data_IF_649786703723
#
_entry.id   IF_649786703723
#
_cell.length_a   1.000
_cell.length_b   1.000
_cell.length_c   1.000
_cell.angle_alpha   90.00
_cell.angle_beta   90.00
_cell.angle_gamma   90.00
#
_symmetry.space_group_name_H-M   'P 1'
#
loop_
_entity.id
_entity.type
_entity.pdbx_description
1 polymer ?
#
# COMPACT_ATOMS: atom_id res chain seq x y z
N UNK A 1 -16.35 5.11 -9.23
CA UNK A 1 -16.18 4.10 -8.99
C UNK A 1 -15.56 3.35 -9.92
N UNK A 2 -16.78 3.84 -10.96
CA UNK A 2 -16.75 3.35 -12.35
C UNK A 2 -15.18 2.55 -13.37
N UNK A 3 -14.69 3.57 -13.23
CA UNK A 3 -13.29 3.87 -13.98
C UNK A 3 -12.51 2.87 -13.05
N UNK A 4 -12.11 2.97 -11.60
CA UNK A 4 -11.22 2.09 -10.55
C UNK A 4 -12.18 0.49 -10.86
N UNK A 5 -13.46 0.50 -11.14
CA UNK A 5 -13.68 -0.92 -11.06
C UNK A 5 -13.33 -1.60 -12.66
N UNK A 6 -13.35 -0.52 -13.76
CA UNK A 6 -12.95 -1.18 -14.79
C UNK A 6 -11.75 -1.68 -14.82
N UNK A 7 -10.45 0.01 -14.66
CA UNK A 7 -9.02 -0.69 -14.32
C UNK A 7 -8.57 -1.67 -13.49
N UNK A 8 -9.05 -1.67 -12.05
CA UNK A 8 -8.56 -2.34 -11.00
C UNK A 8 -9.09 -3.94 -11.09
N UNK A 9 -10.34 -4.22 -11.16
CA UNK A 9 -11.09 -5.24 -11.39
C UNK A 9 -11.21 -6.13 -12.73
N UNK A 10 -12.00 -5.35 -13.85
CA UNK A 10 -12.32 -6.11 -14.53
C UNK A 10 -10.79 -6.63 -15.87
N UNK A 11 -10.16 -5.47 -16.03
CA UNK A 11 -8.89 -5.44 -16.57
C UNK A 11 -7.86 -6.49 -16.14
N UNK A 12 -7.92 -6.98 -14.79
CA UNK A 12 -6.96 -7.58 -14.02
C UNK A 12 -7.61 -9.20 -14.02
N UNK A 13 -9.24 -9.29 -13.91
CA UNK A 13 -9.60 -10.24 -14.04
C UNK A 13 -9.41 -10.94 -15.75
N UNK A 14 -9.32 -9.86 -16.81
CA UNK A 14 -9.15 -10.29 -18.28
C UNK A 14 -7.74 -11.17 -18.15
N UNK A 15 -6.87 -10.42 -17.66
CA UNK A 15 -5.32 -10.70 -17.97
C UNK A 15 -5.07 -12.04 -16.74
N UNK A 16 -5.83 -12.02 -16.09
CA UNK A 16 -5.69 -13.48 -14.87
C UNK A 16 -6.36 -14.96 -15.70
N UNK A 17 -7.80 -14.89 -16.72
CA UNK A 17 -8.15 -15.82 -17.73
C UNK A 17 -6.87 -15.76 -18.81
N UNK A 18 -6.63 -14.81 -19.08
CA UNK A 18 -5.73 -14.97 -20.53
C UNK A 18 -4.43 -15.94 -19.66
N UNK A 19 -3.85 -15.68 -18.40
CA UNK A 19 -2.47 -16.58 -17.95
C UNK A 19 -2.74 -17.65 -17.99
N UNK A 20 -4.48 -17.96 -17.08
CA UNK A 20 -4.82 -19.52 -17.12
C UNK A 20 -4.36 -20.05 -17.95
N UNK A 21 -5.39 -19.60 -19.19
CA UNK A 21 -5.32 -20.53 -20.49
C UNK A 21 -3.92 -20.54 -21.38
N UNK A 22 -3.36 -20.23 -21.10
CA UNK A 22 -1.92 -19.97 -21.44
C UNK A 22 -1.04 -20.92 -20.36
N UNK A 23 -1.52 -20.85 -18.90
CA UNK A 23 -0.88 -22.09 -17.95
C UNK A 23 0.86 -20.56 -17.56
N UNK A 24 0.41 -19.27 -17.77
CA UNK A 24 1.69 -18.31 -17.27
C UNK A 24 1.25 -17.80 -16.14
N UNK A 25 2.53 -17.42 -15.25
CA UNK A 25 2.23 -17.29 -13.82
C UNK A 25 1.93 -15.69 -13.70
N UNK A 26 1.37 -15.59 -12.87
CA UNK A 26 0.67 -14.22 -12.21
C UNK A 26 0.61 -13.67 -11.14
N UNK A 27 1.34 -12.61 -11.14
CA UNK A 27 1.83 -11.79 -9.92
C UNK A 27 1.25 -10.43 -9.36
N UNK A 28 -0.37 -10.27 -9.37
CA UNK A 28 -0.61 -8.84 -9.22
C UNK A 28 -0.55 -7.72 -8.01
N UNK A 29 -0.88 -6.90 -8.05
CA UNK A 29 -0.50 -5.87 -7.33
C UNK A 29 -2.07 -5.69 -6.16
N UNK A 30 -2.17 -6.32 -5.51
CA UNK A 30 -3.56 -5.68 -4.08
C UNK A 30 -3.02 -4.86 -3.39
N UNK A 31 -3.57 -4.40 -1.74
CA UNK A 31 -3.43 -3.54 -1.31
C UNK A 31 -3.64 -3.91 0.02
N UNK A 32 -2.89 -3.49 0.94
CA UNK A 32 -2.98 -3.41 2.46
C UNK A 32 -4.39 -2.46 3.05
N UNK A 33 -4.78 -1.29 1.50
CA UNK A 33 -5.81 -0.49 1.85
C UNK A 33 -7.23 -1.08 2.17
N UNK A 34 -6.97 -2.59 1.73
CA UNK A 34 -8.63 -4.29 1.93
C UNK A 34 -8.35 -4.22 3.26
N UNK A 35 -7.53 -3.69 4.28
CA UNK A 35 -8.01 -4.13 5.54
C UNK A 35 -8.48 -2.97 6.19
N UNK A 36 -8.79 -1.87 5.95
CA UNK A 36 -9.66 -0.94 5.70
C UNK A 36 -9.28 0.14 7.17
N UNK A 37 -10.08 0.39 8.28
CA UNK A 37 -9.65 0.99 9.36
C UNK A 37 -8.20 -0.12 10.56
N UNK A 38 -8.23 -1.66 9.93
CA UNK A 38 -7.63 -2.41 10.67
C UNK A 38 -7.95 -2.96 12.11
N UNK A 39 -9.22 -1.99 12.72
CA UNK A 39 -9.81 -3.23 13.13
C UNK A 39 -9.60 -4.48 13.94
N UNK A 40 -9.89 -5.46 13.14
CA UNK A 40 -9.47 -6.62 12.30
C UNK A 40 -8.43 -7.45 12.57
N UNK A 41 -7.19 -6.32 12.81
CA UNK A 41 -5.80 -6.78 12.25
C UNK A 41 -5.40 -6.41 10.62
N UNK A 42 -4.23 -7.18 10.76
CA UNK A 42 -4.03 -7.14 8.99
C UNK A 42 -3.25 -8.41 8.48
N UNK A 43 -3.83 -9.67 8.40
CA UNK A 43 -3.47 -10.62 8.30
C UNK A 43 -4.31 -11.06 7.07
N UNK A 44 -3.99 -12.29 6.19
CA UNK A 44 -4.59 -12.15 4.84
C UNK A 44 -5.66 -12.61 5.08
N UNK A 45 -6.68 -13.22 6.26
CA UNK A 45 -7.79 -13.47 6.71
C UNK A 45 -8.60 -12.66 5.92
N UNK A 46 -9.88 -13.59 5.68
CA UNK A 46 -11.31 -12.59 5.06
C UNK A 46 -11.82 -12.00 6.28
N UNK A 47 -11.68 -12.46 7.63
CA UNK A 47 -12.27 -11.40 8.65
C UNK A 47 -11.59 -10.21 8.91
N UNK A 48 -10.58 -10.18 8.34
CA UNK A 48 -9.54 -8.97 8.56
C UNK A 48 -10.04 -8.30 7.63
N UNK A 49 -10.76 -7.94 6.41
CA UNK A 49 -11.09 -7.13 5.07
C UNK A 49 -12.18 -6.28 5.43
N UNK A 50 -11.72 -5.27 5.25
CA UNK A 50 -12.87 -3.85 5.24
C UNK A 50 -12.57 -2.74 4.71
N UNK A 51 -12.94 -2.59 3.23
CA UNK A 51 -12.74 -1.98 2.03
C UNK A 51 -13.72 -0.52 2.67
N UNK A 52 -13.01 0.56 2.91
CA UNK A 52 -13.80 1.93 3.36
C UNK A 52 -13.59 3.25 1.90
N UNK A 53 -13.10 2.60 1.18
CA UNK A 53 -13.34 3.15 -0.01
C UNK A 53 -13.49 2.10 -1.81
N UNK A 54 -13.59 3.39 -2.97
CA UNK A 54 -13.48 1.97 -3.96
C UNK A 54 -12.36 1.67 -4.38
N UNK A 55 -11.30 2.36 -4.31
CA UNK A 55 -10.15 1.78 -4.36
C UNK A 55 -9.66 0.35 -4.07
N UNK A 56 -10.17 0.57 -2.28
CA UNK A 56 -9.68 -0.58 -1.33
C UNK A 56 -10.82 -1.79 -1.67
N UNK A 57 -11.93 -1.40 -2.03
CA UNK A 57 -13.26 -2.30 -2.73
C UNK A 57 -13.10 -3.01 -3.77
N UNK A 58 -12.09 -2.25 -4.79
CA UNK A 58 -11.83 -2.71 -6.19
C UNK A 58 -10.59 -3.77 -6.15
N UNK A 59 -9.86 -3.66 -5.06
CA UNK A 59 -8.34 -4.51 -4.98
C UNK A 59 -8.80 -5.83 -4.11
N UNK A 60 -9.70 -5.81 -2.76
CA UNK A 60 -10.57 -6.81 -2.35
C UNK A 60 -11.50 -7.27 -3.14
N UNK A 61 -12.10 -6.66 -4.02
CA UNK A 61 -12.95 -7.65 -4.86
C UNK A 61 -12.17 -8.12 -5.99
N UNK A 62 -11.26 -8.16 -6.27
CA UNK A 62 -10.32 -9.07 -7.22
C UNK A 62 -9.96 -9.90 -6.52
N UNK A 63 -8.92 -10.01 -5.56
CA UNK A 63 -9.28 -10.58 -4.12
C UNK A 63 -9.47 -11.95 -4.30
N UNK A 64 -10.66 -11.57 -3.92
CA UNK A 64 -12.16 -12.49 -3.47
C UNK A 64 -12.38 -13.25 -4.73
N UNK A 65 -12.46 -12.52 -6.01
CA UNK A 65 -12.68 -13.27 -7.26
C UNK A 65 -11.53 -14.18 -7.56
N UNK A 66 -9.61 -14.29 -7.28
CA UNK A 66 -8.78 -14.55 -7.46
C UNK A 66 -8.72 -16.02 -6.86
N UNK A 67 -8.94 -15.77 -5.35
CA UNK A 67 -9.21 -17.25 -4.50
C UNK A 67 -10.06 -18.36 -4.70
N UNK A 68 -11.28 -17.64 -5.74
CA UNK A 68 -11.76 -18.80 -6.19
C UNK A 68 -11.14 -19.74 -7.37
N UNK A 69 -9.74 -19.39 -8.30
CA UNK A 69 -9.33 -19.51 -8.88
C UNK A 69 -7.83 -20.33 -8.58
N UNK A 70 -7.40 -20.41 -7.02
CA UNK A 70 -6.03 -20.71 -6.28
C UNK A 70 -5.98 -21.90 -6.21
N UNK A 71 -5.41 -23.06 -6.80
CA UNK A 71 -4.85 -24.49 -7.22
C UNK A 71 -5.98 -25.15 -8.23
N UNK A 72 -6.45 -23.85 -8.72
CA UNK A 72 -7.20 -24.47 -10.32
C UNK A 72 -6.40 -24.35 -11.60
N UNK A 73 -6.07 -23.11 -11.49
CA UNK A 73 -5.82 -22.55 -12.93
C UNK A 73 -4.31 -23.36 -13.86
N UNK A 74 -3.64 -24.67 -13.32
CA UNK A 74 -2.70 -25.23 -13.80
C UNK A 74 -1.29 -24.20 -13.44
N UNK A 75 -1.49 -22.99 -13.09
CA UNK A 75 -0.34 -21.97 -13.02
C UNK A 75 -0.47 -21.12 -11.78
N UNK A 76 0.69 -20.75 -11.49
CA UNK A 76 0.77 -19.58 -10.06
C UNK A 76 -0.22 -18.51 -10.68
N UNK A 77 -0.84 -18.35 -9.42
CA UNK A 77 -1.59 -16.92 -9.32
C UNK A 77 -1.56 -15.86 -7.49
N UNK A 78 -0.41 -14.79 -7.67
CA UNK A 78 -0.29 -14.02 -6.58
C UNK A 78 -0.95 -12.94 -6.42
N UNK A 79 -1.54 -12.68 -5.41
CA UNK A 79 -1.80 -11.18 -4.84
C UNK A 79 -0.90 -10.65 -3.98
N UNK A 80 -0.41 -9.53 -4.09
CA UNK A 80 0.52 -8.61 -3.33
C UNK A 80 -0.43 -7.81 -2.88
N UNK A 81 -0.62 -7.61 -1.26
CA UNK A 81 -0.92 -6.38 -0.86
C UNK A 81 -0.19 -5.62 -0.11
N UNK A 82 0.71 -4.61 -0.86
CA UNK A 82 1.45 -3.67 -0.77
C UNK A 82 1.18 -2.93 0.28
N UNK A 83 1.84 -2.58 1.39
CA UNK A 83 1.75 -1.31 2.48
C UNK A 83 2.66 -0.19 1.82
N UNK A 84 3.04 0.65 2.55
CA UNK A 84 3.08 1.77 1.90
C UNK A 84 4.81 1.81 1.19
N UNK A 85 4.78 1.01 -0.12
CA UNK A 85 6.03 1.64 -0.87
C UNK A 85 6.20 3.03 -0.90
N UNK A 86 7.53 2.92 -1.21
CA UNK A 86 8.72 4.15 -1.28
C UNK A 86 9.71 3.94 -2.20
N UNK A 87 10.49 5.49 -2.98
CA UNK A 87 11.48 4.59 -3.46
C UNK A 87 11.74 5.59 -4.95
N UNK A 88 12.60 5.52 -5.71
CA UNK A 88 12.97 6.75 -6.61
C UNK A 88 11.75 6.09 -7.58
N UNK A 89 11.69 7.33 -9.07
CA UNK A 89 11.26 7.65 -9.70
C UNK A 89 9.43 7.80 -9.87
N UNK A 90 9.12 8.28 -8.73
CA UNK A 90 8.01 8.54 -8.35
C UNK A 90 6.98 9.96 -9.41
N UNK A 91 7.62 10.84 -9.80
CA UNK A 91 7.81 11.79 -10.59
C UNK A 91 6.45 12.06 -11.21
N UNK A 92 5.99 10.80 -11.68
CA UNK A 92 5.08 10.89 -12.82
C UNK A 92 3.10 10.40 -11.84
N UNK A 93 3.59 10.34 -10.71
CA UNK A 93 2.15 10.21 -9.71
C UNK A 93 1.95 11.28 -9.57
N UNK A 94 2.40 12.38 -9.19
CA UNK A 94 1.37 13.77 -8.91
C UNK A 94 1.32 13.36 -7.37
N UNK A 95 0.18 13.72 -6.51
CA UNK A 95 -0.47 13.71 -5.73
C UNK A 95 -0.57 12.09 -5.03
N UNK A 96 -0.35 11.24 -5.64
CA UNK A 96 -0.56 9.90 -5.39
C UNK A 96 0.91 9.45 -5.09
N UNK A 97 2.03 9.80 -5.09
CA UNK A 97 3.00 9.58 -4.58
C UNK A 97 3.59 9.57 -3.46
N UNK A 98 4.20 8.87 -2.97
CA UNK A 98 5.02 8.26 -1.37
C UNK A 98 4.99 9.76 -0.58
N UNK A 99 4.69 9.43 0.34
CA UNK A 99 4.85 10.88 1.57
C UNK A 99 6.80 10.77 1.94
N UNK A 100 7.40 10.10 1.23
CA UNK A 100 8.66 10.61 1.50
C UNK A 100 9.27 11.45 0.20
N UNK A 101 8.38 10.86 -1.15
CA UNK A 101 8.73 11.71 -2.01
C UNK A 101 7.88 13.54 -1.80
N UNK A 102 6.64 12.98 -1.36
CA UNK A 102 5.74 14.83 -0.80
C UNK A 102 7.14 15.36 0.02
N UNK A 103 7.28 14.95 0.89
CA UNK A 103 8.07 15.48 1.49
C UNK A 103 9.12 15.99 1.05
N UNK A 104 10.13 15.50 0.27
CA UNK A 104 11.34 15.71 -0.38
C UNK A 104 10.67 17.14 -1.63
N UNK A 105 9.55 17.03 -2.23
CA UNK A 105 8.78 18.11 -3.05
C UNK A 105 8.70 19.37 -2.02
N UNK A 106 7.88 18.80 -0.69
CA UNK A 106 7.95 20.36 0.08
C UNK A 106 8.94 21.14 0.67
N UNK A 107 10.41 19.80 1.12
CA UNK A 107 11.36 20.71 1.49
C UNK A 107 12.46 21.64 -0.11
N UNK A 108 12.17 20.96 -0.76
CA UNK A 108 12.84 21.41 -2.32
C UNK A 108 12.13 22.87 -2.49
N UNK A 109 10.35 22.74 -2.66
CA UNK A 109 10.30 24.24 -2.76
C UNK A 109 10.11 25.19 -1.75
N UNK A 110 9.90 24.81 -0.21
CA UNK A 110 9.48 25.66 0.53
C UNK A 110 10.78 25.57 1.99
N UNK A 111 11.71 24.81 1.43
CA UNK A 111 12.71 24.64 2.75
C UNK A 111 12.18 23.85 4.40
N UNK A 112 10.70 23.54 4.17
CA UNK A 112 9.59 22.96 5.01
C UNK A 112 9.23 21.65 4.67
N UNK A 113 9.12 20.77 5.54
CA UNK A 113 8.24 20.11 5.59
C UNK A 113 6.94 19.62 6.74
N UNK A 114 6.14 19.50 5.73
CA UNK A 114 4.60 19.57 6.55
C UNK A 114 4.02 18.27 7.18
N UNK A 115 3.83 18.16 8.21
CA UNK A 115 2.65 17.03 8.74
C UNK A 115 1.58 17.05 9.18
N UNK A 116 0.61 16.17 9.82
CA UNK A 116 -0.78 16.68 10.15
C UNK A 116 -0.29 16.49 11.42
N UNK A 117 -1.58 17.32 11.96
CA UNK A 117 -1.58 17.49 13.33
C UNK A 117 -2.16 16.01 13.97
N UNK A 118 -2.42 15.68 15.33
CA UNK A 118 -2.63 14.52 16.08
C UNK A 118 -4.07 14.35 15.77
N UNK A 119 -4.28 12.78 15.60
CA UNK A 119 -5.98 12.76 15.71
C UNK A 119 -5.87 10.93 16.54
N UNK A 120 -6.95 10.71 16.62
CA UNK A 120 -7.10 9.36 17.44
C UNK A 120 -6.17 8.65 18.65
N UNK A 121 -5.89 10.14 19.04
CA UNK A 121 -5.14 9.29 20.32
C UNK A 121 -3.47 9.92 19.94
N UNK A 122 -3.24 9.43 18.91
CA UNK A 122 -1.95 10.16 18.05
C UNK A 122 -1.52 11.75 18.53
N UNK A 123 0.01 11.80 19.02
CA UNK A 123 0.47 12.95 18.69
C UNK A 123 0.89 13.45 17.34
N UNK A 124 1.13 14.75 17.11
CA UNK A 124 1.14 15.36 15.88
C UNK A 124 2.34 14.57 15.16
N UNK A 125 2.07 14.20 13.48
CA UNK A 125 2.94 13.41 13.05
C UNK A 125 3.47 12.04 13.52
N UNK A 126 2.46 11.62 14.61
CA UNK A 126 2.79 10.23 15.65
C UNK A 126 2.18 8.65 14.93
N UNK A 127 1.22 9.12 13.89
CA UNK A 127 0.49 8.07 13.13
C UNK A 127 1.53 7.47 12.23
N UNK A 128 1.13 6.13 12.27
CA UNK A 128 2.01 5.55 12.05
C UNK A 128 1.93 4.59 10.40
N UNK A 129 2.84 4.24 9.86
CA UNK A 129 2.43 3.42 8.49
C UNK A 129 3.93 2.13 8.27
N UNK A 130 3.50 0.90 7.99
CA UNK A 130 4.51 0.08 7.04
C UNK A 130 4.70 0.86 5.97
N UNK A 131 6.37 1.41 6.53
CA UNK A 131 7.13 2.20 4.55
C UNK A 131 8.12 1.00 4.37
N UNK A 132 7.42 0.17 3.28
CA UNK A 132 8.64 -0.41 2.42
C UNK A 132 9.29 -0.10 0.98
N UNK A 133 10.59 -0.66 0.99
CA UNK A 133 11.58 0.06 -0.14
C UNK A 133 11.11 -0.56 -0.97
N UNK A 134 11.08 0.42 -2.30
CA UNK A 134 10.59 -0.19 -3.65
C UNK A 134 11.30 -1.54 -4.39
N UNK A 135 12.53 -1.63 -3.73
CA UNK A 135 13.91 -2.48 -4.50
C UNK A 135 13.70 -3.72 -3.38
N UNK A 136 12.92 -3.99 -2.19
CA UNK A 136 12.61 -4.67 -1.26
C UNK A 136 10.96 -5.32 -1.72
N UNK A 137 10.24 -4.89 -1.84
CA UNK A 137 8.75 -4.59 -3.20
C UNK A 137 9.75 -5.97 -4.19
N UNK A 138 10.41 -5.34 -5.10
CA UNK A 138 10.84 -6.14 -6.25
C UNK A 138 11.49 -7.33 -5.75
N UNK A 139 12.44 -7.50 -4.72
CA UNK A 139 12.97 -8.76 -4.41
C UNK A 139 11.64 -9.97 -3.98
N UNK A 140 10.33 -9.09 -3.44
CA UNK A 140 9.42 -10.15 -2.84
C UNK A 140 8.80 -10.61 -4.46
N UNK A 141 8.81 -9.78 -5.51
CA UNK A 141 8.33 -10.28 -6.58
C UNK A 141 8.99 -11.68 -7.22
N UNK A 142 10.26 -11.38 -7.06
CA UNK A 142 11.33 -11.94 -7.71
C UNK A 142 11.19 -13.59 -7.09
N UNK A 143 11.12 -13.34 -5.59
CA UNK A 143 10.55 -14.75 -4.65
C UNK A 143 9.60 -15.59 -5.02
N UNK A 144 8.34 -14.69 -5.48
CA UNK A 144 7.11 -15.31 -5.94
C UNK A 144 7.31 -15.99 -7.23
N UNK A 145 8.03 -15.31 -7.89
CA UNK A 145 8.68 -15.41 -9.78
C UNK A 145 9.76 -16.86 -9.54
N UNK A 146 9.99 -16.94 -8.47
CA UNK A 146 11.33 -18.17 -8.61
C UNK A 146 10.09 -19.31 -7.89
N UNK A 147 9.52 -19.07 -7.63
CA UNK A 147 8.92 -20.26 -6.45
C UNK A 147 7.14 -20.52 -6.95
N UNK A 148 6.83 -20.91 -7.76
CA UNK A 148 5.93 -21.02 -8.97
C UNK A 148 4.57 -21.81 -8.11
N UNK A 149 4.83 -22.29 -7.44
CA UNK A 149 3.85 -23.67 -6.75
C UNK A 149 3.18 -22.60 -5.79
N UNK A 150 3.73 -21.56 -5.33
CA UNK A 150 3.04 -21.09 -4.63
C UNK A 150 1.62 -19.75 -4.99
N UNK A 151 0.77 -20.39 -4.61
CA UNK A 151 -0.08 -19.35 -4.98
C UNK A 151 -0.96 -18.82 -3.86
N UNK A 152 -1.59 -17.63 -3.96
CA UNK A 152 -2.52 -17.16 -2.63
C UNK A 152 -2.47 -15.34 -2.52
N UNK A 153 -3.09 -14.84 -1.53
CA UNK A 153 -2.99 -13.14 -1.26
C UNK A 153 -1.70 -13.29 -0.03
N UNK A 154 -0.94 -12.52 -0.08
CA UNK A 154 -0.13 -11.88 0.58
C UNK A 154 0.11 -10.92 1.07
N UNK A 155 0.73 -10.37 2.34
CA UNK A 155 1.24 -9.34 2.91
C UNK A 155 2.56 -8.70 2.03
N UNK A 156 2.40 -7.79 1.57
CA UNK A 156 4.12 -7.12 1.51
C UNK A 156 4.85 -5.94 1.84
N UNK A 157 5.05 -5.75 3.05
CA UNK A 157 5.41 -4.95 4.24
C UNK A 157 6.64 -5.24 4.66
N UNK A 158 7.29 -4.57 5.55
CA UNK A 158 8.52 -4.71 6.76
C UNK A 158 8.10 -5.49 7.79
N UNK A 159 6.42 -5.42 8.12
CA UNK A 159 6.44 -5.66 9.63
C UNK A 159 6.54 -5.08 10.79
N UNK A 160 6.65 -3.85 10.50
CA UNK A 160 7.03 -2.43 11.24
C UNK A 160 6.60 -1.40 11.21
N UNK A 161 6.02 -0.43 11.47
CA UNK A 161 5.01 0.33 11.30
C UNK A 161 6.09 1.55 12.36
N UNK A 162 6.19 2.65 11.09
CA UNK A 162 7.03 4.06 11.69
C UNK A 162 6.21 5.02 11.38
N UNK A 163 6.29 5.78 12.52
CA UNK A 163 5.70 7.36 12.45
C UNK A 163 6.07 8.17 11.05
N UNK A 164 5.11 9.13 11.27
CA UNK A 164 6.10 9.93 10.18
C UNK A 164 6.51 11.41 10.31
N UNK A 165 6.61 11.48 11.41
CA UNK A 165 7.93 11.63 12.56
C UNK A 165 9.74 11.76 11.96
N UNK A 166 9.24 9.80 11.85
CA UNK A 166 10.46 9.11 11.70
C UNK A 166 10.79 9.43 10.03
N UNK A 167 10.13 9.58 9.55
CA UNK A 167 10.59 9.89 7.98
C UNK A 167 10.24 10.95 7.67
N UNK A 168 10.08 12.34 8.51
CA UNK A 168 10.37 13.50 8.44
C UNK A 168 11.97 13.99 8.87
N UNK A 169 12.04 13.43 10.03
CA UNK A 169 13.73 13.48 10.68
C UNK A 169 14.76 12.68 9.27
N UNK A 170 14.23 11.90 9.07
CA UNK A 170 15.17 11.53 7.63
C UNK A 170 15.42 12.14 6.75
N UNK A 171 14.28 12.95 6.30
CA UNK A 171 14.32 14.17 5.05
C UNK A 171 15.25 15.25 5.67
N UNK A 172 15.27 15.72 6.75
CA UNK A 172 15.53 16.87 7.61
C UNK A 172 16.98 16.57 7.62
N UNK A 173 17.29 15.37 8.51
CA UNK A 173 18.99 15.36 8.65
C UNK A 173 20.07 15.13 7.09
N UNK A 174 18.87 14.48 5.67
CA UNK A 174 20.06 14.24 4.53
C UNK A 174 20.40 15.97 4.09
N UNK A 175 18.78 16.36 4.14
CA UNK A 175 19.24 17.83 3.06
C UNK A 175 19.64 19.30 3.92
N UNK A 176 19.33 18.90 5.37
CA UNK A 176 19.84 20.04 6.16
C UNK A 176 18.80 21.22 5.85
N UNK A 177 19.31 22.25 6.81
CA UNK A 177 18.36 23.64 6.66
C UNK A 177 16.65 23.19 6.55
N UNK A 178 16.26 22.45 7.23
CA UNK A 178 14.46 22.32 7.07
C UNK A 178 13.78 22.50 8.23
N UNK A 179 12.70 22.63 8.16
CA UNK A 179 11.82 22.98 9.40
C UNK A 179 10.98 22.19 9.00
N UNK A 180 10.33 21.72 10.45
CA UNK A 180 9.54 20.60 10.14
C UNK A 180 7.98 21.54 10.94
N UNK A 181 6.89 21.62 10.45
CA UNK A 181 5.42 22.31 10.08
C UNK A 181 4.59 21.33 10.38
N UNK A 182 3.25 21.21 11.75
CA UNK A 182 2.05 20.58 11.86
C UNK A 182 1.38 21.09 11.29
N UNK A 183 -0.07 20.95 10.76
CA UNK A 183 -0.99 22.00 9.42
C UNK A 183 -2.30 21.02 10.21
N UNK A 184 -2.94 21.83 10.31
CA UNK A 184 -4.43 20.67 11.07
C UNK A 184 -5.16 20.05 9.92
N UNK A 185 -5.06 18.91 9.99
CA UNK A 185 -5.58 17.41 9.22
C UNK A 185 -6.76 18.30 9.02
N UNK A 186 -7.21 17.92 7.41
CA UNK A 186 -8.05 18.58 6.41
C UNK A 186 -9.31 17.31 6.31
N UNK A 187 -10.43 18.21 6.73
CA UNK A 187 -11.88 17.59 7.26
C UNK A 187 -12.12 16.65 5.91
N UNK A 188 -11.55 17.00 4.92
CA UNK A 188 -11.94 16.14 3.62
C UNK A 188 -11.15 14.82 3.65
N UNK A 189 -10.19 14.50 4.48
CA UNK A 189 -9.36 13.47 4.53
C UNK A 189 -10.52 12.88 6.11
N UNK A 190 -10.70 12.94 6.87
CA UNK A 190 -11.23 12.24 8.41
C UNK A 190 -12.06 11.08 7.82
N UNK A 191 -13.02 11.37 6.46
CA UNK A 191 -13.71 10.05 6.13
C UNK A 191 -13.48 8.97 6.00
N UNK A 192 -11.88 8.65 5.64
CA UNK A 192 -10.58 7.87 5.14
C UNK A 192 -9.70 7.40 5.89
N UNK A 193 -9.66 8.09 6.89
CA UNK A 193 -8.72 8.53 7.62
C UNK A 193 -8.17 6.74 8.61
N UNK A 194 -6.98 6.63 8.33
CA UNK A 194 -6.25 5.14 9.59
C UNK A 194 -4.85 5.93 10.15
N UNK A 195 -5.30 5.44 11.67
CA UNK A 195 -4.40 5.80 12.45
C UNK A 195 -3.20 5.44 12.32
N UNK A 196 -3.07 3.84 11.73
CA UNK A 196 -2.04 2.78 12.11
C UNK A 196 -2.18 1.92 10.89
N UNK A 197 -1.22 1.23 9.75
CA UNK A 197 -0.62 0.27 9.13
C UNK A 197 0.50 -0.86 9.31
N UNK A 198 0.23 -1.39 9.43
CA UNK A 198 1.48 -2.86 10.14
C UNK A 198 0.84 -4.19 9.51
N UNK A 199 1.68 -4.77 9.22
CA UNK A 199 1.02 -6.48 9.33
C UNK A 199 1.18 -7.18 10.39
N UNK A 200 0.50 -7.57 10.70
CA UNK A 200 0.38 -8.34 11.90
C UNK A 200 1.85 -9.65 11.58
N UNK A 201 2.79 -9.79 13.18
CA UNK A 201 3.83 -10.71 12.79
C UNK A 201 3.09 -12.01 12.62
N UNK A 202 3.53 -12.90 11.58
CA UNK A 202 3.44 -14.37 10.92
C UNK A 202 3.11 -15.29 12.38
#
# INVERSE_FOLDING_TARGET
GKYMMQNNFEYTKNLMHFAADRKIQMIYASSASTYGSGVHGFTEKPECEEALNVYAFSKLFFDNYARRYFGKTGSQLVGLRYFNVYGPQENHKGKMASMVFQMYNQWKAEGKVKLFEGIDGYGNGEQTRDFIYVKDVVKVNFFFWDHPELSGVYNCGTGHAHPFNTLAKGVLKHFGRCTLEYIPYPAVLLANHVSNTQPDPP
#
